data_IF_867196547646
#
_entry.id   IF_867196547646
#
_cell.length_a   1.000
_cell.length_b   1.000
_cell.length_c   1.000
_cell.angle_alpha   90.00
_cell.angle_beta   90.00
_cell.angle_gamma   90.00
#
_symmetry.space_group_name_H-M   'P 1'
#
loop_
_entity.id
_entity.type
_entity.pdbx_description
1 polymer ?
#
# COMPACT_ATOMS: atom_id res chain seq x y z
N UNK A 1 -26.76 0.90 -15.44
CA UNK A 1 -26.38 2.31 -15.86
C UNK A 1 -24.85 2.43 -16.24
N UNK A 2 -24.37 3.04 -17.57
CA UNK A 2 -23.06 3.40 -17.58
C UNK A 2 -22.03 3.67 -16.85
N UNK A 3 -21.14 2.72 -15.88
CA UNK A 3 -19.80 3.62 -15.28
C UNK A 3 -19.58 5.23 -15.41
N UNK A 4 -19.73 6.28 -15.37
CA UNK A 4 -19.49 7.42 -15.32
C UNK A 4 -18.09 7.77 -15.69
N UNK A 5 -17.49 7.94 -17.08
CA UNK A 5 -16.14 7.74 -17.05
C UNK A 5 -14.98 8.56 -16.37
N UNK A 6 -14.80 8.44 -15.35
CA UNK A 6 -14.09 9.25 -14.35
C UNK A 6 -13.10 9.43 -15.56
N UNK A 7 -11.98 11.13 -15.68
CA UNK A 7 -11.53 11.94 -16.36
C UNK A 7 -10.11 11.08 -15.74
N UNK A 8 -9.48 10.46 -16.47
CA UNK A 8 -8.35 9.73 -15.68
C UNK A 8 -6.67 10.40 -15.87
N UNK A 9 -5.69 10.58 -15.42
CA UNK A 9 -4.30 11.47 -15.44
C UNK A 9 -4.10 10.35 -16.70
N UNK A 10 -3.27 11.88 -17.26
CA UNK A 10 -2.38 10.51 -18.98
C UNK A 10 -1.47 10.17 -18.04
N UNK A 11 -1.29 8.84 -18.33
CA UNK A 11 0.04 8.47 -18.51
C UNK A 11 1.46 9.00 -19.73
N UNK A 12 2.34 9.04 -18.80
CA UNK A 12 3.24 9.87 -19.33
C UNK A 12 4.77 8.67 -18.66
N UNK A 13 4.91 7.49 -19.74
CA UNK A 13 6.34 6.86 -19.29
C UNK A 13 7.22 7.51 -19.34
N UNK A 14 7.98 8.42 -20.25
CA UNK A 14 9.18 8.66 -20.29
C UNK A 14 9.14 9.60 -19.95
N UNK A 15 8.60 10.79 -19.12
CA UNK A 15 8.83 11.26 -17.64
C UNK A 15 8.89 11.04 -16.61
N UNK A 16 7.86 9.80 -16.19
CA UNK A 16 8.28 8.75 -15.27
C UNK A 16 9.32 8.17 -15.01
N UNK A 17 9.74 7.62 -16.26
CA UNK A 17 11.18 7.07 -16.17
C UNK A 17 12.50 7.87 -16.13
N UNK A 18 12.41 8.87 -16.73
CA UNK A 18 13.28 9.94 -16.69
C UNK A 18 13.66 10.77 -15.01
N UNK A 19 12.02 10.72 -14.14
CA UNK A 19 12.53 10.90 -12.99
C UNK A 19 12.81 10.12 -12.20
N UNK A 20 12.53 9.35 -12.17
CA UNK A 20 13.25 7.33 -12.10
C UNK A 20 14.57 7.43 -12.02
N UNK A 21 14.87 7.73 -12.47
CA UNK A 21 16.78 7.53 -13.31
C UNK A 21 17.06 9.03 -12.55
N UNK A 22 16.79 10.05 -12.24
CA UNK A 22 17.48 11.20 -11.84
C UNK A 22 16.92 10.95 -10.63
N UNK A 23 16.00 10.56 -9.63
CA UNK A 23 15.82 10.26 -8.61
C UNK A 23 17.25 9.17 -7.70
N UNK A 24 16.41 7.81 -8.10
CA UNK A 24 17.30 6.86 -7.75
C UNK A 24 18.56 5.80 -8.81
N UNK A 25 18.95 6.66 -9.59
CA UNK A 25 20.23 6.05 -10.35
C UNK A 25 20.11 4.68 -10.02
N UNK A 26 21.08 4.24 -10.07
CA UNK A 26 21.54 2.53 -9.79
C UNK A 26 20.99 2.00 -8.56
N UNK A 27 20.13 2.77 -7.29
CA UNK A 27 20.05 2.62 -6.38
C UNK A 27 19.30 0.86 -5.99
N UNK A 28 18.78 1.00 -7.04
CA UNK A 28 17.58 -0.50 -6.99
C UNK A 28 18.65 -1.73 -6.84
N UNK A 29 19.69 -1.44 -7.10
CA UNK A 29 20.73 -3.00 -7.15
C UNK A 29 21.13 -3.05 -6.24
N UNK A 30 21.26 -1.75 -5.05
CA UNK A 30 21.53 -1.42 -3.69
C UNK A 30 21.35 -2.84 -2.78
N UNK A 31 22.09 -3.53 -2.33
CA UNK A 31 21.91 -3.85 -1.06
C UNK A 31 22.00 -2.97 0.23
N UNK A 32 20.27 -3.75 1.27
CA UNK A 32 19.91 -2.80 2.05
C UNK A 32 19.50 -1.06 1.44
N UNK A 33 18.24 -1.02 2.33
CA UNK A 33 17.93 0.31 2.05
C UNK A 33 18.58 1.60 2.79
N UNK A 34 18.64 1.41 3.79
CA UNK A 34 20.16 2.67 3.92
C UNK A 34 21.10 2.91 3.13
N UNK A 35 21.76 2.23 2.82
CA UNK A 35 22.52 2.63 1.25
C UNK A 35 22.06 3.12 -0.02
N UNK A 36 20.77 2.65 -0.23
CA UNK A 36 19.84 3.19 -1.41
C UNK A 36 19.66 4.82 -1.09
N UNK A 37 19.14 4.98 0.40
CA UNK A 37 19.02 6.28 0.45
C UNK A 37 20.12 7.28 0.05
N UNK A 38 21.08 7.19 0.60
CA UNK A 38 22.07 7.76 0.93
C UNK A 38 22.42 8.30 -0.94
N UNK A 39 22.23 7.35 -1.73
CA UNK A 39 22.96 7.35 -3.35
C UNK A 39 21.81 7.89 -4.36
N UNK A 40 21.16 8.78 -3.78
CA UNK A 40 20.46 9.47 -4.58
C UNK A 40 20.26 11.30 -4.72
N UNK A 41 19.42 11.61 -6.01
CA UNK A 41 19.72 12.71 -6.41
C UNK A 41 18.69 13.99 -5.60
N UNK A 42 19.70 14.58 -5.07
CA UNK A 42 18.98 16.02 -3.54
C UNK A 42 18.00 16.64 -4.78
N UNK A 43 18.22 17.46 -5.95
CA UNK A 43 17.06 18.19 -6.37
C UNK A 43 15.80 17.58 -7.13
N UNK A 44 15.54 16.16 -7.30
CA UNK A 44 14.67 15.43 -7.77
C UNK A 44 13.96 14.76 -6.64
N UNK A 45 14.83 14.50 -5.26
CA UNK A 45 14.03 14.28 -3.76
C UNK A 45 13.31 15.89 -3.73
N UNK A 46 13.41 16.53 -3.61
CA UNK A 46 12.89 18.10 -3.31
C UNK A 46 12.36 18.09 -4.30
N UNK A 47 11.99 17.71 -5.30
CA UNK A 47 10.93 17.85 -6.47
C UNK A 47 9.69 17.26 -5.73
N UNK A 48 10.22 16.02 -5.39
CA UNK A 48 8.84 14.66 -5.45
C UNK A 48 8.42 15.65 -3.65
N UNK A 49 9.14 15.80 -2.79
CA UNK A 49 8.78 16.30 -1.65
C UNK A 49 7.64 17.45 -1.36
N UNK A 50 8.50 18.35 -2.71
CA UNK A 50 7.06 20.03 -2.97
C UNK A 50 6.03 19.21 -3.48
N UNK A 51 6.40 18.26 -4.68
CA UNK A 51 5.04 18.21 -5.46
C UNK A 51 4.40 17.30 -4.56
N UNK A 52 4.29 15.88 -3.92
CA UNK A 52 3.63 15.40 -2.69
C UNK A 52 3.18 16.22 -1.63
N UNK A 53 3.66 17.35 -0.84
CA UNK A 53 3.25 18.15 0.23
C UNK A 53 2.67 18.99 -0.28
N UNK A 54 2.09 19.93 -1.41
CA UNK A 54 1.53 20.83 -2.28
C UNK A 54 -0.51 19.95 -1.96
N UNK A 55 0.03 18.70 -2.23
CA UNK A 55 -1.87 18.37 -1.84
C UNK A 55 -2.21 18.52 -0.29
N UNK A 56 -1.07 18.90 1.11
CA UNK A 56 -1.18 18.85 2.41
C UNK A 56 -1.19 20.15 3.26
N UNK A 57 -0.03 20.69 2.28
CA UNK A 57 0.34 21.59 3.09
C UNK A 57 -0.47 22.72 3.61
N UNK A 58 -0.57 23.74 4.53
CA UNK A 58 -1.87 24.02 4.91
C UNK A 58 -3.62 23.88 4.71
N UNK A 59 -3.47 22.17 4.82
CA UNK A 59 -5.10 21.72 4.87
C UNK A 59 -5.40 21.13 5.57
N UNK A 60 -5.56 21.95 6.43
CA UNK A 60 -6.33 21.01 8.04
C UNK A 60 -7.79 20.51 7.76
N UNK A 61 -7.97 19.16 8.46
CA UNK A 61 -9.13 18.68 8.28
C UNK A 61 -10.28 19.36 8.51
N UNK A 62 -10.28 20.48 9.62
CA UNK A 62 -11.29 21.61 9.53
C UNK A 62 -11.69 22.13 8.46
N UNK A 63 -10.54 22.45 7.87
CA UNK A 63 -11.04 23.28 6.32
C UNK A 63 -10.94 22.39 5.34
N UNK A 64 -11.12 21.21 5.53
CA UNK A 64 -11.63 20.57 3.94
C UNK A 64 -13.13 20.35 3.49
N UNK A 65 -13.08 20.64 2.25
CA UNK A 65 -13.66 20.12 1.51
C UNK A 65 -14.07 19.45 0.45
N UNK A 66 -15.31 18.64 0.19
CA UNK A 66 -15.54 17.94 -1.17
C UNK A 66 -14.62 17.96 -2.14
N UNK A 67 -14.45 19.18 -2.77
CA UNK A 67 -13.88 19.80 -3.87
C UNK A 67 -12.38 19.51 -3.76
N UNK A 68 -12.15 19.92 -2.35
CA UNK A 68 -10.41 19.72 -1.92
C UNK A 68 -10.00 18.23 -2.18
N UNK A 69 -11.02 17.35 -1.67
CA UNK A 69 -10.63 16.05 -1.69
C UNK A 69 -10.79 15.75 -3.06
N UNK A 70 -11.90 16.09 -4.51
CA UNK A 70 -11.71 16.04 -5.78
C UNK A 70 -10.71 16.18 -6.25
N UNK A 71 -10.08 17.32 -5.75
CA UNK A 71 -8.69 18.18 -6.65
C UNK A 71 -7.29 17.40 -6.26
N UNK A 72 -7.64 16.78 -4.93
CA UNK A 72 -6.61 15.87 -4.32
C UNK A 72 -6.09 14.75 -5.61
N UNK A 73 -7.74 13.93 -5.38
CA UNK A 73 -7.90 12.89 -6.26
C UNK A 73 -7.99 12.68 -7.83
N UNK A 74 -8.11 13.94 -8.15
CA UNK A 74 -7.88 14.25 -10.06
C UNK A 74 -6.20 13.84 -10.56
N UNK A 75 -5.26 14.14 -9.10
CA UNK A 75 -4.31 13.93 -9.33
C UNK A 75 -3.51 12.24 -8.75
N UNK A 76 -4.36 11.49 -8.25
CA UNK A 76 -4.03 10.28 -7.51
C UNK A 76 -3.05 9.82 -7.59
N UNK A 77 -2.45 9.68 -8.83
CA UNK A 77 -1.28 8.67 -9.89
C UNK A 77 0.11 9.18 -9.64
N UNK A 78 -0.32 10.74 -9.65
CA UNK A 78 1.08 11.14 -9.26
C UNK A 78 1.57 11.47 -7.72
N UNK A 79 0.43 12.09 -7.10
CA UNK A 79 0.08 11.65 -5.48
C UNK A 79 0.85 10.56 -4.97
N UNK A 80 0.26 9.90 -5.39
CA UNK A 80 0.78 8.15 -4.82
C UNK A 80 2.59 7.46 -5.51
N UNK A 81 2.45 7.77 -6.48
CA UNK A 81 4.11 7.83 -7.19
C UNK A 81 4.99 8.38 -6.26
N UNK A 82 4.91 10.05 -6.12
CA UNK A 82 5.45 11.03 -5.52
C UNK A 82 5.96 10.64 -4.22
N UNK A 83 4.81 9.96 -3.28
CA UNK A 83 5.02 9.28 -1.88
C UNK A 83 6.00 8.11 -2.14
N UNK A 84 5.53 7.02 -3.20
CA UNK A 84 6.47 6.06 -3.13
C UNK A 84 7.85 5.96 -3.29
N UNK A 85 8.25 6.82 -4.48
CA UNK A 85 9.14 7.71 -4.54
C UNK A 85 10.45 7.89 -3.25
N UNK A 86 9.64 8.87 -2.30
CA UNK A 86 9.98 9.23 -0.92
C UNK A 86 9.99 7.74 0.23
N UNK A 87 8.55 7.00 0.28
CA UNK A 87 8.92 6.27 1.45
C UNK A 87 9.48 5.06 1.04
N UNK A 88 9.66 4.35 0.09
CA UNK A 88 9.70 3.25 -0.49
C UNK A 88 11.35 2.65 0.38
N UNK A 89 12.15 3.30 0.33
CA UNK A 89 13.41 2.78 1.19
C UNK A 89 13.34 2.43 2.92
N UNK A 90 12.43 3.71 3.13
CA UNK A 90 11.75 3.99 4.61
C UNK A 90 10.64 2.58 4.71
N UNK A 91 10.05 2.65 4.57
CA UNK A 91 9.40 1.05 4.51
C UNK A 91 10.26 -0.49 4.38
N UNK A 92 11.07 -0.21 3.43
CA UNK A 92 11.59 -1.52 3.49
C UNK A 92 13.01 -1.89 4.57
N UNK A 93 13.41 -0.40 4.93
CA UNK A 93 13.84 -0.73 6.36
C UNK A 93 13.35 -1.20 7.77
N UNK A 94 11.85 -0.51 7.79
CA UNK A 94 11.45 -0.24 9.12
C UNK A 94 9.84 -1.29 8.90
N UNK A 95 9.95 -2.01 7.95
CA UNK A 95 8.47 -2.59 7.64
C UNK A 95 8.98 -3.90 7.53
N UNK A 96 9.77 -4.20 6.11
CA UNK A 96 10.33 -5.33 5.30
C UNK A 96 9.35 -4.84 3.66
N UNK A 97 9.92 -6.24 3.06
CA UNK A 97 9.40 -6.66 1.55
C UNK A 97 8.05 -6.56 1.66
N UNK A 98 7.21 -6.94 2.34
CA UNK A 98 5.71 -7.13 2.25
C UNK A 98 4.71 -5.72 2.92
N UNK A 99 4.63 -4.81 2.31
CA UNK A 99 4.05 -3.40 2.50
C UNK A 99 2.77 -3.69 2.61
N UNK A 100 1.98 -4.52 3.79
CA UNK A 100 0.83 -4.64 4.11
C UNK A 100 0.72 -5.15 5.61
N UNK A 101 -0.28 -4.93 6.52
CA UNK A 101 -0.93 -5.37 7.50
C UNK A 101 -1.24 -6.64 7.52
N UNK A 102 -1.03 -7.18 9.06
CA UNK A 102 -1.47 -8.56 9.10
C UNK A 102 -1.92 -9.02 10.75
N UNK A 103 -2.87 -10.17 10.57
CA UNK A 103 -3.37 -10.71 12.02
C UNK A 103 -2.46 -11.14 12.85
N UNK A 104 -2.26 -11.11 14.30
CA UNK A 104 -1.32 -11.96 14.52
C UNK A 104 -1.93 -13.21 15.90
N UNK A 105 -1.18 -14.13 15.91
CA UNK A 105 -1.39 -14.83 17.00
C UNK A 105 0.01 -15.27 17.75
N UNK A 106 -0.13 -16.26 18.62
CA UNK A 106 0.57 -16.17 19.94
C UNK A 106 1.71 -17.27 19.71
N UNK A 107 3.06 -16.25 19.94
CA UNK A 107 3.75 -17.10 19.93
C UNK A 107 4.75 -16.62 17.99
N UNK A 108 3.88 -15.82 17.66
CA UNK A 108 4.38 -15.36 15.69
C UNK A 108 4.93 -14.51 15.58
N UNK A 109 5.95 -14.49 15.12
CA UNK A 109 6.88 -13.31 14.73
C UNK A 109 6.12 -12.58 13.35
N UNK A 110 6.76 -11.35 13.14
CA UNK A 110 6.45 -10.51 12.35
C UNK A 110 5.74 -11.44 11.17
N UNK A 111 7.03 -11.76 10.38
CA UNK A 111 7.04 -12.15 9.09
C UNK A 111 6.68 -13.08 9.31
N UNK A 112 6.45 -14.07 9.89
CA UNK A 112 5.63 -15.78 9.87
C UNK A 112 4.00 -15.14 9.70
N UNK A 113 3.71 -13.85 10.63
CA UNK A 113 1.88 -13.58 10.83
C UNK A 113 1.93 -12.86 9.28
N UNK A 114 2.67 -11.85 8.27
CA UNK A 114 3.02 -11.86 7.57
C UNK A 114 2.37 -12.58 6.02
N UNK A 115 3.46 -13.62 6.30
CA UNK A 115 3.36 -14.77 4.85
C UNK A 115 1.77 -15.87 5.39
N UNK A 116 1.79 -15.88 6.71
CA UNK A 116 -0.08 -16.74 6.78
C UNK A 116 -0.89 -15.64 6.19
N UNK A 117 -0.78 -14.28 6.62
CA UNK A 117 -1.63 -13.40 5.62
C UNK A 117 -2.17 -13.74 4.51
N UNK A 118 -0.81 -13.75 3.57
CA UNK A 118 -0.77 -13.59 2.54
C UNK A 118 -1.18 -15.31 2.04
N UNK A 119 -0.85 -16.01 2.38
CA UNK A 119 -0.97 -17.62 2.54
C UNK A 119 -2.52 -17.57 2.53
N UNK A 120 -3.22 -17.07 3.75
CA UNK A 120 -4.87 -17.11 3.82
C UNK A 120 -5.37 -16.24 2.37
N UNK A 121 -4.88 -15.16 2.33
CA UNK A 121 -5.68 -14.78 0.57
C UNK A 121 -5.69 -16.01 -0.48
N UNK A 122 -4.28 -16.61 -0.40
CA UNK A 122 -4.32 -17.14 -1.65
C UNK A 122 -4.99 -18.69 -1.44
N UNK A 123 -5.28 -18.68 -0.53
CA UNK A 123 -6.20 -19.90 0.26
C UNK A 123 -7.89 -19.03 -0.36
N UNK A 124 -8.27 -18.12 0.16
CA UNK A 124 -9.59 -17.61 -0.14
C UNK A 124 -10.29 -17.55 -1.50
N UNK A 125 -8.65 -17.60 -2.42
CA UNK A 125 -9.09 -17.38 -3.72
C UNK A 125 -8.59 -18.56 -4.92
N UNK A 126 -8.42 -19.84 -4.38
CA UNK A 126 -7.85 -20.69 -4.71
C UNK A 126 -6.98 -20.45 -5.67
N UNK A 127 -5.77 -19.94 -5.54
CA UNK A 127 -4.61 -19.53 -6.16
C UNK A 127 -3.78 -21.33 -6.23
N UNK A 128 -3.78 -21.90 -7.48
CA UNK A 128 -2.83 -23.34 -7.74
C UNK A 128 -1.68 -23.36 -7.92
N UNK A 129 -0.79 -24.13 -8.41
CA UNK A 129 0.11 -24.71 -8.93
C UNK A 129 -0.15 -24.01 -10.60
N UNK A 130 0.79 -23.64 -11.39
CA UNK A 130 0.34 -23.27 -12.88
C UNK A 130 -0.47 -22.43 -13.17
N UNK A 131 -0.97 -21.73 -12.54
CA UNK A 131 -2.09 -20.77 -12.60
C UNK A 131 -1.22 -19.47 -12.73
N UNK A 132 -1.74 -18.54 -13.86
CA UNK A 132 -1.76 -17.27 -14.59
C UNK A 132 -2.35 -16.06 -13.33
N UNK A 133 -1.64 -15.60 -12.15
CA UNK A 133 -1.81 -14.50 -11.21
C UNK A 133 -1.83 -12.98 -11.47
N UNK A 134 -2.52 -12.05 -11.39
CA UNK A 134 -2.11 -10.73 -11.29
C UNK A 134 -2.37 -10.32 -9.73
N UNK A 135 -1.06 -9.40 -9.92
CA UNK A 135 -0.60 -8.60 -8.74
C UNK A 135 -1.26 -7.50 -8.76
N UNK A 136 -2.19 -6.74 -8.67
CA UNK A 136 -2.72 -5.26 -8.31
C UNK A 136 -2.15 -4.13 -7.88
N UNK A 137 -0.78 -3.73 -7.66
CA UNK A 137 -0.29 -2.54 -6.88
C UNK A 137 1.10 -3.52 -6.37
N UNK A 138 1.37 -4.15 -6.78
CA UNK A 138 2.54 -5.23 -6.68
C UNK A 138 3.70 -4.61 -5.34
N UNK A 139 4.28 -3.54 -5.47
CA UNK A 139 5.28 -3.10 -4.22
C UNK A 139 6.65 -3.39 -4.86
N UNK A 140 7.53 -3.60 -3.80
CA UNK A 140 8.90 -4.19 -4.02
C UNK A 140 8.83 -5.77 -4.18
N UNK A 141 7.35 -6.79 -4.76
CA UNK A 141 6.87 -7.87 -4.87
C UNK A 141 7.21 -9.02 -3.82
N UNK A 142 7.17 -8.37 -2.59
CA UNK A 142 7.09 -9.49 -1.13
C UNK A 142 6.49 -10.36 -1.42
N UNK A 143 4.89 -9.85 -1.45
CA UNK A 143 3.69 -11.19 -1.39
C UNK A 143 3.31 -11.81 -2.70
N UNK A 144 4.01 -11.31 -3.72
CA UNK A 144 4.34 -12.15 -5.00
C UNK A 144 5.07 -13.31 -5.23
N UNK A 145 6.47 -12.92 -4.02
CA UNK A 145 7.44 -13.75 -4.09
C UNK A 145 6.87 -15.02 -2.91
N UNK A 146 6.36 -14.78 -1.43
CA UNK A 146 5.78 -15.68 -1.04
C UNK A 146 4.56 -16.34 -1.34
N UNK A 147 3.93 -15.64 -2.22
CA UNK A 147 2.45 -16.50 -2.51
C UNK A 147 3.04 -17.48 -3.65
N UNK A 148 3.82 -17.36 -4.37
CA UNK A 148 4.32 -18.02 -5.37
C UNK A 148 5.39 -18.84 -5.07
N UNK A 149 5.52 -19.07 -4.45
CA UNK A 149 6.72 -19.78 -3.36
C UNK A 149 5.59 -21.21 -3.12
N UNK A 150 4.46 -20.59 -1.86
CA UNK A 150 3.78 -21.09 -1.71
C UNK A 150 2.53 -21.82 -2.68
N UNK A 151 2.15 -21.53 -3.27
CA UNK A 151 1.24 -22.22 -4.24
C UNK A 151 2.01 -22.41 -5.61
N UNK A 152 2.82 -22.48 -6.13
CA UNK A 152 3.41 -22.70 -7.68
C UNK A 152 2.87 -21.88 -8.45
N UNK A 153 2.15 -20.91 -8.33
CA UNK A 153 1.26 -20.08 -9.22
C UNK A 153 2.49 -19.47 -9.88
N UNK A 154 1.94 -18.64 -11.56
CA UNK A 154 3.45 -17.74 -11.92
C UNK A 154 2.49 -16.09 -11.87
N UNK A 155 2.87 -15.19 -11.06
CA UNK A 155 2.71 -14.07 -10.88
C UNK A 155 3.04 -13.15 -11.31
N UNK A 156 2.50 -12.47 -12.81
CA UNK A 156 2.63 -11.03 -12.99
C UNK A 156 1.97 -9.42 -11.70
N UNK A 157 3.25 -9.34 -11.20
CA UNK A 157 3.05 -8.35 -10.73
C UNK A 157 3.05 -6.30 -11.29
N UNK A 158 1.94 -5.98 -10.94
CA UNK A 158 1.60 -4.14 -12.04
C UNK A 158 1.51 -3.38 -10.77
N UNK A 159 2.82 -2.61 -11.14
CA UNK A 159 2.93 -1.23 -10.25
C UNK A 159 2.80 0.21 -11.18
N UNK A 160 2.91 1.23 -10.36
CA UNK A 160 2.86 2.46 -10.99
C UNK A 160 4.54 2.81 -10.68
N UNK A 161 5.29 2.73 -10.14
CA UNK A 161 6.16 3.19 -9.36
C UNK A 161 7.89 1.76 -10.13
N UNK A 162 8.70 3.03 -10.80
CA UNK A 162 9.30 2.11 -11.77
C UNK A 162 10.49 1.62 -10.72
N UNK A 163 10.93 2.50 -9.48
CA UNK A 163 11.80 2.19 -8.58
C UNK A 163 11.40 0.66 -7.92
N UNK A 164 10.04 0.64 -7.57
CA UNK A 164 9.50 -1.11 -6.96
C UNK A 164 9.91 -1.79 -7.97
N UNK A 165 9.28 -1.60 -9.23
CA UNK A 165 9.32 -2.57 -10.53
C UNK A 165 10.98 -3.05 -10.41
N UNK A 166 11.78 -2.53 -10.80
CA UNK A 166 13.27 -2.53 -10.69
C UNK A 166 14.05 -3.76 -9.25
N UNK A 167 13.41 -3.03 -8.41
CA UNK A 167 13.60 -3.82 -7.01
C UNK A 167 13.06 -5.08 -7.08
N UNK A 168 11.45 -5.47 -7.13
CA UNK A 168 11.06 -6.66 -7.39
C UNK A 168 11.57 -7.29 -8.09
N UNK A 169 11.99 -6.89 -9.38
CA UNK A 169 12.68 -8.03 -10.43
C UNK A 169 14.29 -8.50 -10.07
N UNK A 170 14.69 -7.35 -9.15
CA UNK A 170 16.30 -7.35 -8.67
C UNK A 170 15.83 -9.01 -7.36
N UNK A 171 14.64 -8.58 -6.44
CA UNK A 171 14.46 -9.81 -5.47
C UNK A 171 13.89 -10.62 -5.85
N UNK A 172 13.19 -11.15 -6.55
CA UNK A 172 12.79 -12.47 -8.07
C UNK A 172 13.82 -13.26 -8.67
N UNK A 173 14.95 -12.43 -9.13
CA UNK A 173 16.28 -12.61 -9.78
C UNK A 173 16.92 -13.43 -8.61
N UNK A 174 17.44 -12.76 -7.59
CA UNK A 174 18.35 -13.17 -6.29
C UNK A 174 17.90 -14.34 -5.67
N UNK A 175 16.25 -14.59 -5.75
CA UNK A 175 15.73 -16.04 -4.81
C UNK A 175 15.48 -16.73 -5.98
N UNK A 176 16.22 -16.40 -7.57
CA UNK A 176 16.08 -17.71 -8.11
C UNK A 176 14.47 -17.88 -8.93
N UNK A 177 13.52 -16.52 -8.78
CA UNK A 177 12.02 -16.44 -8.67
C UNK A 177 11.56 -15.81 -10.30
N UNK A 178 12.89 -15.91 -10.62
CA UNK A 178 12.56 -14.93 -12.37
C UNK A 178 11.34 -15.65 -13.25
N UNK A 179 11.84 -16.83 -12.85
CA UNK A 179 11.11 -17.54 -13.65
C UNK A 179 9.48 -17.74 -13.73
N UNK A 180 9.28 -17.44 -12.49
CA UNK A 180 7.64 -17.26 -11.78
C UNK A 180 7.05 -16.33 -11.93
N UNK A 181 8.20 -15.45 -11.72
CA UNK A 181 7.77 -13.45 -11.19
C UNK A 181 8.14 -12.89 -12.33
N UNK A 182 7.09 -12.01 -12.51
CA UNK A 182 7.40 -10.93 -13.65
C UNK A 182 6.68 -9.88 -13.31
N UNK A 183 7.50 -8.42 -13.00
CA UNK A 183 6.91 -7.17 -12.78
C UNK A 183 6.42 -5.74 -13.89
N UNK A 184 5.69 -5.41 -13.94
CA UNK A 184 5.51 -4.55 -15.24
C UNK A 184 5.10 -2.98 -15.07
N UNK A 185 5.34 -1.95 -14.91
CA UNK A 185 4.70 -0.60 -15.00
C UNK A 185 3.71 -0.47 -15.68
N UNK A 186 2.61 0.14 -14.60
CA UNK A 186 1.24 0.47 -15.49
C UNK A 186 0.54 1.45 -14.58
N UNK A 187 -0.56 1.74 -14.55
CA UNK A 187 -1.78 2.46 -13.87
C UNK A 187 -2.79 0.94 -14.00
N UNK A 188 -3.65 0.44 -12.51
CA UNK A 188 -4.24 -0.11 -12.56
C UNK A 188 -5.99 0.35 -13.30
N UNK A 189 -5.94 1.44 -13.31
CA UNK A 189 -7.41 2.07 -13.71
C UNK A 189 -6.93 2.00 -15.04
N UNK A 190 -5.95 1.72 -15.83
CA UNK A 190 -5.86 1.33 -17.50
C UNK A 190 -4.88 0.50 -17.53
N UNK A 191 -5.26 -1.14 -16.91
CA UNK A 191 -4.36 -2.04 -17.40
C UNK A 191 -4.05 -2.46 -18.81
N UNK A 192 -2.39 -2.43 -19.27
CA UNK A 192 -2.42 -2.81 -20.69
C UNK A 192 -2.17 -4.50 -20.98
N UNK A 193 -3.65 -5.28 -20.63
CA UNK A 193 -3.82 -6.63 -20.79
C UNK A 193 -4.88 -6.92 -21.28
N UNK A 194 -4.82 -7.72 -22.13
CA UNK A 194 -6.39 -8.11 -23.09
C UNK A 194 -7.28 -9.13 -22.00
N UNK A 195 -8.58 -8.70 -22.41
CA UNK A 195 -9.54 -9.31 -21.75
C UNK A 195 -9.60 -11.00 -21.46
N UNK A 196 -9.69 -11.57 -19.66
CA UNK A 196 -9.46 -13.02 -19.94
C UNK A 196 -8.24 -13.63 -19.77
N UNK A 197 -7.40 -12.63 -19.47
CA UNK A 197 -5.73 -13.16 -19.56
C UNK A 197 -5.31 -13.81 -18.22
N UNK A 198 -6.01 -13.95 -17.00
CA UNK A 198 -5.36 -14.24 -15.62
C UNK A 198 -6.76 -14.95 -14.93
N UNK A 199 -6.45 -16.14 -14.28
CA UNK A 199 -7.29 -16.85 -13.61
C UNK A 199 -7.68 -16.59 -12.34
N UNK A 200 -6.76 -16.11 -11.80
CA UNK A 200 -7.03 -15.17 -10.08
C UNK A 200 -6.16 -13.83 -10.21
N UNK A 201 -7.04 -13.16 -9.58
CA UNK A 201 -6.48 -11.49 -9.54
C UNK A 201 -6.51 -11.31 -8.14
N UNK A 202 -5.33 -10.69 -7.02
CA UNK A 202 -5.51 -9.84 -5.83
C UNK A 202 -5.05 -8.53 -5.87
N UNK A 203 -5.19 -8.17 -4.89
CA UNK A 203 -4.57 -6.77 -4.26
C UNK A 203 -4.77 -6.93 -3.06
N UNK A 204 -3.85 -6.27 -2.25
CA UNK A 204 -3.17 -6.54 -1.24
C UNK A 204 -3.11 -4.70 -0.72
N UNK A 205 -3.88 -4.22 0.10
CA UNK A 205 -3.97 -2.42 0.44
C UNK A 205 -3.62 -1.48 -0.64
N UNK A 206 -3.85 -1.56 -1.97
CA UNK A 206 -3.03 -1.22 -3.08
C UNK A 206 -4.57 -0.42 -4.04
N UNK A 207 -5.55 -0.86 -4.10
CA UNK A 207 -6.80 -0.41 -4.73
C UNK A 207 -7.10 0.89 -4.06
N UNK A 208 -6.92 1.37 -2.78
CA UNK A 208 -7.02 2.25 -2.12
C UNK A 208 -6.54 3.96 -2.40
N UNK A 209 -5.70 3.57 -2.88
CA UNK A 209 -4.89 4.74 -4.20
C UNK A 209 -5.75 4.95 -5.65
N UNK A 210 -6.60 4.68 -6.26
CA UNK A 210 -7.57 4.48 -7.03
C UNK A 210 -8.17 5.57 -6.48
N UNK A 211 -8.45 6.39 -7.76
CA UNK A 211 -9.45 7.82 -7.32
C UNK A 211 -11.12 7.27 -7.38
N UNK A 212 -11.64 5.86 -7.70
CA UNK A 212 -12.60 4.89 -7.52
C UNK A 212 -12.84 3.71 -7.58
N UNK A 213 -12.84 3.17 -6.51
CA UNK A 213 -13.06 1.85 -6.47
C UNK A 213 -13.42 0.44 -7.55
N UNK A 214 -14.72 1.45 -7.97
CA UNK A 214 -15.20 0.46 -9.05
C UNK A 214 -14.58 0.63 -10.60
N UNK A 215 -14.01 1.80 -10.71
CA UNK A 215 -13.15 1.53 -11.79
C UNK A 215 -12.03 0.91 -11.93
N UNK A 216 -11.22 0.66 -10.86
CA UNK A 216 -10.00 -0.35 -10.75
C UNK A 216 -10.53 -1.54 -10.51
N UNK A 217 -12.03 -2.16 -9.84
CA UNK A 217 -12.59 -3.10 -9.81
C UNK A 217 -13.01 -3.65 -11.18
N UNK A 218 -13.56 -2.60 -11.94
CA UNK A 218 -14.24 -2.93 -13.79
C UNK A 218 -12.82 -3.57 -14.45
N UNK A 219 -11.50 -2.74 -14.26
CA UNK A 219 -10.37 -3.64 -15.36
C UNK A 219 -9.81 -4.54 -14.40
N UNK A 220 -9.78 -5.19 -12.94
CA UNK A 220 -9.84 -6.01 -12.21
C UNK A 220 -10.63 -7.21 -13.24
N UNK A 221 -12.01 -7.06 -13.20
CA UNK A 221 -12.79 -8.06 -13.78
C UNK A 221 -12.60 -8.35 -15.40
N UNK A 222 -12.70 -7.33 -16.30
CA UNK A 222 -12.58 -7.24 -17.65
C UNK A 222 -10.72 -8.42 -17.55
N UNK A 223 -9.68 -8.12 -16.79
CA UNK A 223 -8.53 -9.24 -17.21
C UNK A 223 -8.72 -10.66 -16.42
N UNK A 224 -9.85 -10.69 -15.23
CA UNK A 224 -10.16 -11.65 -15.38
C UNK A 224 -10.39 -12.85 -15.92
N UNK A 225 -10.14 -14.21 -16.00
CA UNK A 225 -11.10 -14.82 -17.25
C UNK A 225 -12.78 -15.35 -16.29
N UNK A 226 -13.84 -15.41 -17.15
CA UNK A 226 -14.85 -16.60 -16.52
C UNK A 226 -14.94 -17.15 -15.66
N UNK A 227 -15.35 -17.08 -14.59
CA UNK A 227 -15.48 -17.60 -13.54
C UNK A 227 -13.90 -17.54 -12.67
N UNK A 228 -13.20 -16.67 -13.04
CA UNK A 228 -11.88 -16.51 -12.12
C UNK A 228 -12.29 -16.00 -10.39
N UNK A 229 -11.01 -15.74 -9.98
CA UNK A 229 -11.57 -15.29 -8.67
C UNK A 229 -10.86 -14.13 -8.69
N UNK A 230 -11.38 -12.69 -7.92
CA UNK A 230 -10.37 -11.50 -7.54
C UNK A 230 -10.65 -11.83 -5.97
N UNK A 231 -9.78 -11.30 -4.76
CA UNK A 231 -9.53 -11.20 -3.76
C UNK A 231 -8.87 -10.07 -3.83
N UNK A 232 -9.39 -9.23 -2.39
CA UNK A 232 -8.73 -7.83 -1.90
C UNK A 232 -8.56 -7.60 -0.17
N UNK A 233 -7.74 -7.41 0.39
CA UNK A 233 -7.31 -6.80 1.42
C UNK A 233 -7.44 -5.50 1.30
N UNK A 234 -8.60 -4.47 1.67
CA UNK A 234 -8.86 -3.42 1.49
C UNK A 234 -8.71 -2.16 2.47
N UNK A 235 -7.81 -1.06 2.13
CA UNK A 235 -8.30 -0.06 3.04
C UNK A 235 -9.61 0.50 3.18
N UNK A 236 -10.67 0.36 4.57
CA UNK A 236 -12.15 1.25 4.43
C UNK A 236 -12.45 1.93 5.99
N UNK A 237 -12.95 2.91 5.62
CA UNK A 237 -13.27 3.35 6.73
C UNK A 237 -14.40 2.86 7.30
N UNK A 238 -14.71 2.63 8.57
CA UNK A 238 -16.01 1.47 9.04
C UNK A 238 -17.30 2.32 9.21
N UNK A 239 -18.16 1.92 9.56
CA UNK A 239 -19.57 2.48 10.02
C UNK A 239 -19.57 3.20 10.98
N UNK A 240 -18.42 3.13 11.86
CA UNK A 240 -18.35 3.79 13.24
C UNK A 240 -17.86 5.43 12.78
N UNK A 241 -16.32 5.18 11.35
CA UNK A 241 -16.58 6.80 10.96
C UNK A 241 -17.54 8.02 10.78
N UNK A 242 -17.29 8.62 10.65
CA UNK A 242 -18.50 9.92 10.94
C UNK A 242 -17.54 11.25 10.20
N UNK A 243 -17.89 11.67 9.04
CA UNK A 243 -17.09 12.75 8.17
C UNK A 243 -17.19 14.03 9.14
N UNK A 244 -18.75 14.33 9.73
CA UNK A 244 -19.05 15.32 10.27
C UNK A 244 -18.23 15.66 11.50
N UNK A 245 -17.64 14.74 12.37
CA UNK A 245 -16.92 14.84 13.30
C UNK A 245 -15.52 14.90 12.76
N UNK A 246 -15.07 16.06 13.55
CA UNK A 246 -13.51 16.80 13.38
C UNK A 246 -12.68 15.74 13.57
N UNK A 247 -12.39 15.49 14.97
CA UNK A 247 -11.71 14.07 15.38
C UNK A 247 -11.39 13.04 14.29
N UNK A 248 -12.57 12.23 13.81
CA UNK A 248 -12.55 11.34 12.61
C UNK A 248 -11.57 11.72 11.55
N UNK A 249 -12.50 12.79 11.24
CA UNK A 249 -11.67 13.34 10.00
C UNK A 249 -10.21 13.83 9.96
N UNK A 250 -10.00 14.22 11.23
CA UNK A 250 -8.27 13.81 11.73
C UNK A 250 -7.44 12.81 11.49
N UNK A 251 -7.78 12.11 11.83
CA UNK A 251 -7.55 10.20 11.71
C UNK A 251 -7.53 10.24 10.50
N UNK A 252 -8.63 10.03 9.72
CA UNK A 252 -8.55 9.71 8.13
C UNK A 252 -7.51 10.54 7.16
N UNK A 253 -7.86 12.09 7.81
CA UNK A 253 -6.48 12.77 6.96
C UNK A 253 -4.94 12.47 7.51
N UNK A 254 -4.61 11.85 8.34
CA UNK A 254 -3.20 11.70 8.72
C UNK A 254 -2.65 10.31 8.04
N UNK A 255 -3.92 9.32 8.23
CA UNK A 255 -3.83 7.98 7.39
C UNK A 255 -3.13 8.93 6.30
N UNK A 256 -4.16 9.53 5.48
CA UNK A 256 -3.76 9.75 4.12
C UNK A 256 -2.65 10.25 3.53
N UNK A 257 -2.56 11.55 4.48
CA UNK A 257 -0.94 12.48 4.39
C UNK A 257 -0.01 11.24 4.63
N UNK A 258 -0.14 10.47 5.28
CA UNK A 258 1.00 9.13 5.93
C UNK A 258 1.20 8.59 5.08
N UNK A 259 0.14 7.60 4.44
CA UNK A 259 0.41 6.63 3.30
C UNK A 259 0.17 6.91 1.84
N UNK A 260 0.40 8.49 1.42
CA UNK A 260 -0.15 8.33 -0.20
C UNK A 260 -1.55 8.40 -0.55
N UNK A 261 -2.28 8.13 -0.06
CA UNK A 261 -3.77 7.64 -0.14
C UNK A 261 -4.75 8.96 -1.01
N UNK A 262 -5.17 9.14 -2.23
CA UNK A 262 -6.17 10.51 -2.36
C UNK A 262 -7.07 10.67 -1.36
N UNK A 263 -7.94 9.95 -1.43
CA UNK A 263 -9.30 10.16 -0.50
C UNK A 263 -9.43 8.32 0.10
N UNK A 264 -9.84 7.82 1.06
CA UNK A 264 -10.56 7.10 1.59
C UNK A 264 -12.02 7.23 2.04
N UNK A 265 -12.48 5.94 1.39
CA UNK A 265 -14.37 5.58 1.57
C UNK A 265 -14.19 4.56 2.44
N UNK A 266 -15.70 4.61 2.10
CA UNK A 266 -16.48 3.73 3.72
C UNK A 266 -16.56 2.14 2.80
N UNK A 267 -16.56 1.49 3.81
CA UNK A 267 -17.06 -0.02 3.35
C UNK A 267 -17.66 -0.40 2.58
N UNK A 268 -19.11 0.43 2.59
CA UNK A 268 -20.68 0.16 2.50
C UNK A 268 -19.51 1.02 1.05
N UNK A 269 -19.22 1.65 -0.22
CA UNK A 269 -19.18 2.17 -1.15
C UNK A 269 -17.75 1.31 -1.52
N UNK A 270 -17.17 0.67 -1.14
CA UNK A 270 -16.02 -0.71 -1.61
C UNK A 270 -17.13 -1.54 -2.16
N UNK A 271 -18.21 -2.53 -1.07
CA UNK A 271 -18.13 -3.90 -1.49
C UNK A 271 -19.86 -3.10 -2.24
N UNK A 272 -20.32 -1.96 -2.64
CA UNK A 272 -20.74 -1.69 -4.04
C UNK A 272 -19.99 -1.37 -5.23
N UNK A 273 -18.72 -1.23 -5.16
CA UNK A 273 -17.84 -0.81 -6.02
C UNK A 273 -17.51 -1.84 -6.78
N UNK A 274 -17.75 -3.54 -5.83
CA UNK A 274 -17.60 -4.86 -6.48
C UNK A 274 -18.87 -4.95 -7.28
N UNK A 275 -19.95 -4.75 -6.44
CA UNK A 275 -21.01 -4.93 -7.35
C UNK A 275 -21.17 -4.26 -8.52
N UNK A 276 -21.14 -2.69 -8.47
CA UNK A 276 -21.09 -1.97 -9.91
C UNK A 276 -20.09 -2.74 -10.89
N UNK A 277 -18.56 -3.11 -10.27
CA UNK A 277 -17.72 -3.80 -11.40
C UNK A 277 -18.62 -5.19 -12.30
N UNK A 278 -19.70 -5.50 -11.57
CA UNK A 278 -20.16 -7.15 -11.87
C UNK A 278 -18.96 -7.73 -11.34
N UNK A 279 -18.81 -7.96 -10.47
CA UNK A 279 -18.47 -9.39 -9.49
C UNK A 279 -19.25 -9.83 -8.55
N UNK A 280 -19.30 -11.46 -8.78
CA UNK A 280 -20.44 -12.12 -7.94
C UNK A 280 -19.29 -11.87 -6.49
N UNK A 281 -20.07 -11.36 -5.24
CA UNK A 281 -19.64 -11.53 -4.35
C UNK A 281 -19.67 -12.83 -3.45
N UNK A 282 -18.67 -13.56 -3.20
CA UNK A 282 -18.65 -14.72 -2.61
C UNK A 282 -18.28 -14.32 -0.95
N UNK A 283 -17.85 -14.17 -0.41
CA UNK A 283 -17.28 -13.76 0.82
C UNK A 283 -16.47 -12.19 1.25
N UNK A 284 -17.02 -11.75 2.29
CA UNK A 284 -16.55 -10.22 2.51
C UNK A 284 -16.88 -10.91 4.23
N UNK A 285 -15.54 -10.08 4.71
CA UNK A 285 -15.32 -9.83 5.81
C UNK A 285 -14.27 -8.40 6.80
N UNK A 286 -14.39 -8.07 7.89
CA UNK A 286 -13.43 -7.48 8.50
C UNK A 286 -12.36 -7.77 8.82
N UNK A 287 -11.16 -8.28 8.82
CA UNK A 287 -10.20 -9.19 9.56
C UNK A 287 -9.66 -8.60 10.92
N UNK A 288 -9.52 -6.87 10.48
CA UNK A 288 -9.10 -6.41 11.34
C UNK A 288 -10.34 -6.66 12.63
N UNK A 289 -11.05 -6.78 13.07
CA UNK A 289 -12.48 -6.90 13.63
C UNK A 289 -12.39 -8.57 14.03
N UNK A 290 -11.79 -9.32 13.56
CA UNK A 290 -11.67 -10.52 14.39
C UNK A 290 -11.41 -10.77 15.84
N UNK A 291 -11.88 -11.45 16.75
CA UNK A 291 -11.39 -11.74 18.00
C UNK A 291 -10.10 -12.61 18.35
N UNK A 292 -8.84 -11.82 17.70
CA UNK A 292 -7.47 -12.06 17.57
C UNK A 292 -6.80 -11.77 19.04
N UNK A 293 -5.53 -11.97 19.70
CA UNK A 293 -5.31 -12.11 20.79
C UNK A 293 -4.56 -10.79 20.77
N UNK A 294 -4.07 -10.11 19.82
CA UNK A 294 -3.44 -9.30 19.68
C UNK A 294 -4.03 -8.35 18.60
N UNK A 295 -3.97 -6.87 18.72
CA UNK A 295 -4.46 -5.83 17.55
C UNK A 295 -3.39 -6.10 16.57
N UNK A 296 -3.84 -5.99 15.50
CA UNK A 296 -3.35 -5.81 14.11
C UNK A 296 -1.77 -4.81 13.93
N UNK A 297 -2.59 -3.42 14.75
CA UNK A 297 -1.71 -2.36 14.77
C UNK A 297 -0.84 -2.64 15.95
N UNK A 298 -0.79 -3.12 16.62
CA UNK A 298 0.12 -3.65 17.93
C UNK A 298 1.48 -3.13 17.55
N UNK A 299 2.43 -3.74 16.57
CA UNK A 299 3.69 -3.22 15.85
C UNK A 299 3.90 -1.51 15.84
N UNK A 300 3.03 -1.13 15.83
CA UNK A 300 2.84 0.30 15.65
C UNK A 300 2.69 1.62 17.14
N UNK A 301 1.88 0.22 17.95
CA UNK A 301 1.44 1.19 19.11
C UNK A 301 2.53 1.59 20.15
N UNK A 302 3.45 0.99 20.02
CA UNK A 302 4.30 1.02 21.37
C UNK A 302 4.33 0.68 22.80
N UNK A 303 3.05 -1.01 22.67
CA UNK A 303 2.53 -1.05 23.98
C UNK A 303 3.07 -2.26 24.21
N UNK A 304 3.63 -2.40 25.38
CA UNK A 304 4.53 -3.37 25.99
C UNK A 304 3.92 -4.69 26.36
N UNK A 305 2.35 -4.72 26.41
CA UNK A 305 1.65 -5.62 26.57
C UNK A 305 1.60 -6.81 25.39
N UNK A 306 1.69 -6.05 24.49
CA UNK A 306 1.59 -7.00 23.39
C UNK A 306 3.03 -7.76 22.65
N UNK A 307 4.00 -7.39 23.73
CA UNK A 307 5.32 -8.08 23.42
C UNK A 307 5.21 -9.78 23.37
N UNK A 308 5.85 -10.09 22.51
CA UNK A 308 5.74 -11.67 22.55
C UNK A 308 7.12 -11.91 22.40
N UNK A 309 8.42 -11.63 22.34
CA UNK A 309 9.48 -12.03 22.82
C UNK A 309 10.33 -10.83 23.17
N UNK A 310 11.62 -11.14 23.72
CA UNK A 310 12.62 -10.03 24.07
C UNK A 310 12.72 -9.09 23.00
N UNK A 311 13.07 -9.53 21.59
CA UNK A 311 13.43 -9.33 19.94
C UNK A 311 12.66 -7.76 20.10
N UNK A 312 11.05 -8.11 20.32
CA UNK A 312 10.09 -7.14 20.39
C UNK A 312 10.72 -5.82 20.80
N UNK A 313 11.36 -5.68 22.06
CA UNK A 313 11.91 -4.80 22.53
C UNK A 313 12.39 -3.67 21.41
N UNK A 314 12.81 -3.82 20.84
CA UNK A 314 13.56 -2.89 19.55
C UNK A 314 12.31 -2.43 18.66
N UNK A 315 11.48 -3.21 18.85
CA UNK A 315 10.17 -3.12 17.81
C UNK A 315 9.47 -1.60 18.39
N UNK A 316 9.18 -1.92 19.60
CA UNK A 316 8.37 -1.11 20.81
C UNK A 316 9.30 -0.05 20.76
N UNK A 317 10.45 0.01 21.38
CA UNK A 317 11.22 1.07 21.63
C UNK A 317 11.34 2.15 20.49
N UNK A 318 11.62 1.70 19.18
CA UNK A 318 11.34 2.61 18.38
C UNK A 318 10.04 3.38 17.81
N UNK A 319 8.99 2.43 18.06
CA UNK A 319 7.46 3.20 18.36
C UNK A 319 7.37 4.24 18.85
N UNK A 320 8.21 3.90 20.56
CA UNK A 320 7.52 4.52 22.09
C UNK A 320 7.44 6.46 21.59
N UNK A 321 6.65 7.13 22.32
CA UNK A 321 6.92 8.32 21.99
C UNK A 321 8.37 9.15 21.88
N UNK A 322 9.28 8.27 23.13
CA UNK A 322 10.68 8.97 23.18
C UNK A 322 11.49 8.08 22.11
N UNK A 323 11.18 7.13 21.57
CA UNK A 323 12.30 6.34 20.39
C UNK A 323 11.63 7.45 19.19
N UNK A 324 10.70 7.31 18.71
CA UNK A 324 10.42 8.23 17.80
C UNK A 324 10.89 9.61 17.95
N UNK A 325 10.63 10.19 18.95
CA UNK A 325 11.51 11.53 18.84
C UNK A 325 13.09 11.51 19.11
N UNK A 326 13.74 10.78 19.24
CA UNK A 326 15.02 10.34 19.45
C UNK A 326 15.05 10.05 17.65
N UNK A 327 14.47 9.30 16.89
CA UNK A 327 14.34 9.30 15.61
C UNK A 327 14.76 10.30 14.36
N UNK A 328 14.00 11.17 14.95
CA UNK A 328 13.27 12.55 14.39
C UNK A 328 14.68 13.45 14.31
N UNK A 329 14.82 13.61 15.75
CA UNK A 329 15.82 14.49 16.34
C UNK A 329 17.32 13.87 15.28
N UNK A 330 17.57 12.97 15.31
CA UNK A 330 18.52 12.61 14.52
C UNK A 330 19.08 12.44 13.19
N UNK A 331 17.77 12.23 12.25
CA UNK A 331 16.60 12.88 11.12
C UNK A 331 16.76 13.72 11.04
N UNK A 332 16.79 14.79 11.38
CA UNK A 332 17.04 16.34 11.22
C UNK A 332 18.35 16.90 11.78
N UNK A 333 19.22 16.49 12.36
CA UNK A 333 20.35 16.22 12.36
C UNK A 333 21.02 16.11 10.91
N UNK A 334 20.90 14.79 10.77
CA UNK A 334 21.65 13.80 8.91
C UNK A 334 21.20 15.36 7.93
N UNK A 335 19.78 15.48 8.13
CA UNK A 335 19.41 16.53 7.30
C UNK A 335 20.32 17.86 7.28
N UNK A 336 20.65 18.45 8.42
CA UNK A 336 21.31 20.10 8.93
C UNK A 336 23.04 19.54 8.05
N UNK A 337 23.12 18.92 8.69
CA UNK A 337 24.89 18.22 8.05
C UNK A 337 24.54 18.23 7.00
N UNK A 338 23.83 18.01 5.77
CA UNK A 338 23.83 17.41 4.16
C UNK A 338 24.37 16.27 4.49
N UNK A 339 23.88 15.27 4.92
CA UNK A 339 24.45 13.66 5.32
C UNK A 339 23.08 12.98 4.84
N UNK A 340 21.63 13.69 5.10
CA UNK A 340 20.60 13.00 4.57
C UNK A 340 20.21 14.40 3.62
N UNK A 341 19.21 14.26 2.72
CA UNK A 341 18.20 14.81 1.58
C UNK A 341 17.87 15.77 2.29
N UNK A 342 17.45 16.59 1.66
CA UNK A 342 16.49 18.05 2.06
C UNK A 342 14.77 17.12 1.94
N UNK A 343 14.17 17.51 2.93
CA UNK A 343 12.83 16.87 3.00
C UNK A 343 12.74 15.40 3.89
N UNK A 344 14.08 14.59 4.07
CA UNK A 344 13.98 13.49 5.01
C UNK A 344 12.90 13.48 6.32
N UNK A 345 13.52 14.33 6.98
CA UNK A 345 12.61 15.01 8.39
C UNK A 345 11.02 14.55 7.76
N UNK A 346 10.76 15.97 6.96
CA UNK A 346 9.37 16.58 6.76
C UNK A 346 8.59 14.52 6.42
N UNK A 347 9.07 14.11 5.49
CA UNK A 347 8.54 12.34 5.18
C UNK A 347 9.13 11.51 6.80
N UNK A 348 9.44 11.67 7.28
CA UNK A 348 9.81 11.02 8.33
C UNK A 348 8.73 11.24 9.56
N UNK A 349 8.56 12.76 9.65
CA UNK A 349 7.38 13.56 10.53
C UNK A 349 6.03 13.25 9.81
N UNK A 350 5.23 12.98 8.51
CA UNK A 350 4.54 12.00 7.87
C UNK A 350 4.21 10.83 8.29
N UNK A 351 5.39 9.75 7.95
CA UNK A 351 4.71 8.66 8.42
C UNK A 351 4.86 8.33 10.03
N UNK A 352 5.25 9.00 10.74
CA UNK A 352 4.84 9.01 12.30
C UNK A 352 3.64 9.63 12.64
N UNK A 353 3.14 10.28 12.09
CA UNK A 353 1.70 10.38 11.72
C UNK A 353 0.79 9.53 11.43
N UNK A 354 1.14 9.04 10.83
CA UNK A 354 0.57 7.96 10.11
C UNK A 354 0.36 6.74 10.83
N UNK A 355 1.29 6.40 11.55
CA UNK A 355 1.22 5.48 12.75
C UNK A 355 0.20 5.96 13.55
N UNK A 356 0.25 7.12 13.92
CA UNK A 356 -0.34 7.37 15.32
C UNK A 356 -1.48 7.38 15.28
N UNK A 357 -2.40 7.89 13.62
CA UNK A 357 -3.63 7.56 12.99
C UNK A 357 -4.26 6.61 12.77
N UNK A 358 -3.29 5.38 12.61
CA UNK A 358 -3.65 4.32 11.82
C UNK A 358 -3.67 3.29 13.54
N UNK A 359 -2.99 3.88 14.17
CA UNK A 359 -3.28 2.80 15.56
C UNK A 359 -4.75 3.63 16.22
N UNK A 360 -5.05 5.15 16.31
CA UNK A 360 -5.63 5.85 16.50
C UNK A 360 -7.32 4.64 15.79
N UNK A 361 -7.27 5.03 14.87
CA UNK A 361 -8.24 4.46 13.88
C UNK A 361 -8.76 2.93 14.51
N UNK A 362 -7.54 2.61 14.38
CA UNK A 362 -7.96 0.94 14.76
C UNK A 362 -8.59 0.77 15.91
N UNK A 363 -8.03 1.52 17.57
CA UNK A 363 -8.43 0.94 18.55
C UNK A 363 -9.89 1.87 18.36
N UNK A 364 -10.06 2.75 17.91
CA UNK A 364 -11.60 3.55 17.72
C UNK A 364 -12.54 3.08 16.84
N UNK A 365 -11.55 2.20 16.27
CA UNK A 365 -13.15 1.03 15.26
C UNK A 365 -13.27 1.89 14.13
N UNK A 366 -12.61 3.02 13.66
CA UNK A 366 -12.74 4.08 12.86
C UNK A 366 -12.79 3.44 11.21
N UNK A 367 -11.49 2.65 10.77
CA UNK A 367 -10.49 1.92 9.86
C UNK A 367 -10.41 1.16 9.73
N UNK A 368 -10.08 0.43 8.91
CA UNK A 368 -9.77 -1.17 8.69
C UNK A 368 -8.96 -0.97 7.50
N UNK A 369 -7.48 -1.76 7.85
CA UNK A 369 -6.57 -1.78 7.03
C UNK A 369 -6.45 -3.38 6.00
N UNK A 370 -7.75 -4.00 6.58
CA UNK A 370 -7.50 -5.41 5.84
C UNK A 370 -9.23 -5.94 5.47
N UNK A 371 -10.33 -5.43 5.33
CA UNK A 371 -11.20 -6.16 4.46
C UNK A 371 -11.16 -6.50 3.73
N UNK A 372 -11.25 -7.79 3.73
CA UNK A 372 -11.52 -8.96 2.42
C UNK A 372 -12.98 -8.79 1.88
N UNK A 373 -12.41 -9.00 0.86
CA UNK A 373 -13.32 -9.02 -0.14
C UNK A 373 -13.43 -10.05 -1.03
N UNK A 374 -13.76 -11.38 -1.76
CA UNK A 374 -13.93 -12.13 -2.52
C UNK A 374 -14.94 -11.82 -3.80
N UNK A 375 -14.79 -11.73 -4.60
CA UNK A 375 -15.89 -11.92 -5.80
C UNK A 375 -15.04 -13.11 -7.35
N UNK A 376 -16.17 -13.42 -7.57
CA UNK A 376 -16.24 -14.19 -8.91
C UNK A 376 -16.54 -13.40 -9.68
N UNK A 377 -15.98 -13.37 -10.99
CA UNK A 377 -15.98 -12.83 -12.65
C UNK A 377 -17.31 -14.26 -12.56
N UNK A 378 -18.81 -13.76 -13.22
CA UNK A 378 -19.30 -14.56 -13.91
C UNK A 378 -19.10 -15.29 -14.87
N UNK A 379 -19.43 -16.53 -15.25
CA UNK A 379 -19.32 -17.36 -16.63
C UNK A 379 -19.64 -17.32 -17.83
N UNK A 380 -20.78 -16.27 -17.97
CA UNK A 380 -20.89 -15.57 -18.99
C UNK A 380 -20.44 -14.71 -19.96
#
# INVERSE_FOLDING_TARGET
>A
MAARKVELEKQDRERDAAFNKAMHGNSAAATGGIRAMFSKGADAKKAAVDEYFKHWDNKAAKDETEETRKARTAEYATLTRHYYNLATDLYEYGWGQSFHFCRYSHGENFYQAIARHEHYLAHQIGIKEGMKVLDVGCGVGGPAREIAKFTGCHVTGLNNNDYQIERATNYAQKEGLAHQLKFVKGDFMQMDFPDNSFDAVYAIEATVHAPELSGVYSEILRVLKPGGIFGVYEWLMTDNYDNENLHHREIRLGIEIGDGISNMVKVSDGLEAMKVAGFEMLHHEDLADRPDPFPWYWPLAGDWKYMQSVFDTFTIVKMTKWGRWTAHRFTGLLEMIKLAPAGTQKTADSLALAADCLVAGGREKLFTPMYLMVGKKPEN
#
